data_IF_283023149659
#
_entry.id   IF_283023149659
#
_cell.length_a   1.000
_cell.length_b   1.000
_cell.length_c   1.000
_cell.angle_alpha   90.00
_cell.angle_beta   90.00
_cell.angle_gamma   90.00
#
_symmetry.space_group_name_H-M   'P 1'
#
loop_
_entity.id
_entity.type
_entity.pdbx_description
1 polymer ?
#
# COMPACT_ATOMS: atom_id res chain seq x y z
N UNK A 1 -4.42 -6.73 26.99
CA UNK A 1 -4.99 -7.13 25.92
C UNK A 1 -3.98 -7.31 24.15
N UNK A 2 -3.24 -6.17 23.70
CA UNK A 2 -2.77 -6.12 22.93
C UNK A 2 -1.54 -7.00 22.57
N UNK A 3 -0.81 -8.51 23.60
CA UNK A 3 -0.23 -8.97 23.37
C UNK A 3 -0.37 -10.26 22.55
N UNK A 4 -1.78 -10.40 21.86
CA UNK A 4 -2.41 -11.75 21.13
C UNK A 4 -1.95 -11.49 19.70
N UNK A 5 -1.85 -9.50 19.45
CA UNK A 5 -2.39 -9.04 17.78
C UNK A 5 -1.18 -9.75 17.14
N UNK A 6 -0.24 -9.73 16.99
CA UNK A 6 1.07 -9.85 16.64
C UNK A 6 1.95 -11.16 16.69
N UNK A 7 1.31 -12.24 17.44
CA UNK A 7 2.08 -13.36 17.18
C UNK A 7 1.46 -14.10 16.05
N UNK A 8 2.90 -14.36 15.08
CA UNK A 8 2.47 -15.37 13.82
C UNK A 8 1.87 -16.75 14.24
N UNK A 9 0.91 -16.69 13.49
CA UNK A 9 0.37 -18.06 13.61
C UNK A 9 1.62 -19.74 13.70
N UNK A 10 2.45 -19.28 12.95
CA UNK A 10 3.40 -20.65 13.06
C UNK A 10 4.95 -19.75 13.56
N UNK A 11 5.66 -20.56 13.98
CA UNK A 11 6.87 -20.36 14.50
C UNK A 11 8.01 -20.93 13.11
N UNK A 12 8.81 -19.60 12.89
CA UNK A 12 9.98 -20.87 11.93
C UNK A 12 10.57 -21.81 12.99
N UNK A 13 11.20 -21.61 14.12
CA UNK A 13 11.66 -22.99 14.54
C UNK A 13 11.20 -24.07 14.88
N UNK A 14 9.70 -24.16 14.51
CA UNK A 14 9.27 -25.10 14.58
C UNK A 14 8.54 -25.86 13.75
N UNK A 15 8.80 -25.41 12.14
CA UNK A 15 9.20 -25.90 11.21
C UNK A 15 10.23 -26.46 10.20
N UNK A 16 10.31 -28.02 10.07
CA UNK A 16 11.76 -28.60 9.72
C UNK A 16 11.46 -29.34 8.68
N UNK A 17 12.36 -29.46 7.97
CA UNK A 17 12.54 -30.45 6.20
C UNK A 17 12.86 -31.62 7.27
N UNK A 18 11.68 -32.85 6.66
CA UNK A 18 13.03 -34.10 7.26
C UNK A 18 13.77 -34.51 5.82
N UNK A 19 14.38 -35.13 6.14
CA UNK A 19 15.45 -36.28 5.11
C UNK A 19 14.68 -36.54 3.67
N UNK A 20 13.02 -37.00 3.96
CA UNK A 20 12.60 -37.29 2.88
C UNK A 20 12.24 -35.75 2.06
N UNK A 21 12.59 -34.91 2.72
CA UNK A 21 11.35 -33.42 1.98
C UNK A 21 10.07 -33.69 2.32
N UNK A 22 9.50 -34.04 3.40
CA UNK A 22 8.76 -33.41 4.08
C UNK A 22 8.84 -32.26 4.93
N UNK A 23 7.50 -31.57 5.41
CA UNK A 23 7.34 -30.84 6.17
C UNK A 23 7.30 -31.20 7.39
N UNK A 24 8.08 -31.06 8.58
CA UNK A 24 7.43 -31.59 9.87
C UNK A 24 7.08 -30.43 10.42
N UNK A 25 5.77 -30.28 11.61
CA UNK A 25 5.93 -28.89 12.17
C UNK A 25 5.51 -29.55 13.94
N UNK A 26 6.30 -29.07 14.89
CA UNK A 26 6.61 -29.62 15.88
C UNK A 26 5.31 -28.62 16.89
N UNK A 27 4.57 -29.50 17.14
CA UNK A 27 3.38 -29.01 18.29
C UNK A 27 3.80 -27.94 19.46
N UNK A 28 2.87 -27.47 19.68
CA UNK A 28 3.33 -26.46 21.34
C UNK A 28 3.18 -27.40 21.88
N UNK A 29 2.41 -28.24 22.06
CA UNK A 29 1.89 -28.78 23.38
C UNK A 29 1.53 -30.83 22.75
N UNK A 30 2.12 -31.80 22.99
CA UNK A 30 1.65 -32.91 22.70
C UNK A 30 0.20 -33.18 22.83
N UNK A 31 -0.50 -34.14 21.97
CA UNK A 31 -1.96 -34.70 21.63
C UNK A 31 -2.43 -35.66 22.92
N UNK A 32 -2.98 -35.97 23.32
CA UNK A 32 -3.52 -36.71 24.41
C UNK A 32 -3.03 -37.99 23.83
N UNK A 33 -2.70 -38.39 22.38
CA UNK A 33 -2.47 -39.73 22.33
C UNK A 33 -0.84 -40.23 21.71
N UNK A 34 0.14 -38.80 22.45
CA UNK A 34 1.69 -38.43 22.94
C UNK A 34 2.04 -38.00 21.03
N UNK A 35 1.32 -37.42 20.75
CA UNK A 35 1.77 -36.91 19.22
C UNK A 35 1.90 -36.04 19.51
N UNK A 36 3.62 -35.61 18.89
CA UNK A 36 3.95 -34.33 19.01
C UNK A 36 4.53 -33.44 17.85
N UNK A 37 4.69 -34.16 16.76
CA UNK A 37 5.00 -33.74 15.12
C UNK A 37 3.90 -33.99 14.29
N UNK A 38 3.36 -33.03 13.31
CA UNK A 38 2.76 -33.35 12.50
C UNK A 38 3.60 -32.90 10.88
N UNK A 39 3.49 -34.37 10.12
CA UNK A 39 4.24 -34.62 9.02
C UNK A 39 3.28 -34.40 7.86
N UNK A 40 3.77 -33.60 7.04
CA UNK A 40 2.67 -33.35 5.83
C UNK A 40 4.05 -33.38 4.66
N UNK A 41 3.23 -33.13 3.31
CA UNK A 41 3.65 -32.87 1.76
C UNK A 41 4.21 -31.42 2.32
N UNK A 42 5.19 -30.52 1.43
CA UNK A 42 5.56 -29.86 1.06
C UNK A 42 3.96 -28.87 0.45
N UNK A 43 3.15 -29.51 -0.69
CA UNK A 43 2.22 -29.09 -1.12
C UNK A 43 0.81 -28.85 -0.23
N UNK A 44 1.10 -29.77 0.73
CA UNK A 44 -0.31 -30.02 1.61
C UNK A 44 -0.21 -28.94 2.83
N UNK A 45 1.11 -28.45 2.89
CA UNK A 45 1.59 -27.08 3.94
C UNK A 45 1.13 -26.23 3.42
N UNK A 46 1.92 -25.63 2.32
CA UNK A 46 1.15 -24.49 1.27
C UNK A 46 -0.54 -24.52 1.10
N UNK A 47 -0.94 -25.63 0.85
CA UNK A 47 -2.51 -25.16 1.03
C UNK A 47 -2.79 -25.02 2.44
N UNK A 48 -2.38 -25.56 3.31
CA UNK A 48 -3.04 -25.02 5.16
C UNK A 48 -3.07 -23.71 5.41
N UNK A 49 -1.33 -22.95 4.68
CA UNK A 49 -0.92 -21.92 5.30
C UNK A 49 -1.58 -21.01 4.83
N UNK A 50 -2.14 -21.43 2.68
CA UNK A 50 -3.08 -20.16 2.67
C UNK A 50 -4.26 -20.21 2.70
N UNK A 51 -4.93 -21.30 3.15
CA UNK A 51 -6.09 -21.16 4.19
C UNK A 51 -6.06 -20.89 5.26
N UNK A 52 -5.02 -19.82 6.22
CA UNK A 52 -5.18 -18.85 7.12
C UNK A 52 -5.19 -17.62 6.44
N UNK A 53 -4.53 -17.28 5.31
CA UNK A 53 -5.06 -15.93 4.41
C UNK A 53 -6.65 -15.37 4.58
N UNK A 54 -7.10 -14.58 5.06
CA UNK A 54 -8.49 -14.15 4.97
C UNK A 54 -8.74 -13.78 3.88
N UNK A 55 -9.93 -13.99 3.29
CA UNK A 55 -10.34 -13.23 2.07
C UNK A 55 -10.23 -11.91 2.08
N UNK A 56 -9.83 -11.78 0.38
CA UNK A 56 -9.78 -9.82 0.59
C UNK A 56 -11.31 -9.04 0.34
N UNK A 57 -11.00 -7.87 1.37
CA UNK A 57 -12.06 -7.14 1.69
C UNK A 57 -12.76 -8.19 2.62
N UNK A 58 -12.34 -8.49 3.23
CA UNK A 58 -12.90 -8.82 4.76
C UNK A 58 -12.29 -8.29 6.02
N UNK A 59 -13.36 -7.19 6.54
CA UNK A 59 -12.79 -7.00 7.95
C UNK A 59 -11.73 -7.34 8.74
N UNK A 60 -10.85 -6.91 8.39
CA UNK A 60 -9.84 -8.43 9.90
C UNK A 60 -9.92 -7.79 11.25
N UNK A 61 -9.84 -6.16 11.20
CA UNK A 61 -9.92 -5.67 12.41
C UNK A 61 -11.22 -4.98 13.14
N UNK A 62 -12.23 -5.67 13.72
CA UNK A 62 -13.11 -5.13 14.63
C UNK A 62 -12.62 -4.30 15.86
N UNK A 63 -13.29 -3.29 15.52
CA UNK A 63 -12.74 -1.77 16.87
C UNK A 63 -13.90 -2.27 17.48
N UNK A 64 -13.97 -2.13 18.68
CA UNK A 64 -14.53 -2.49 19.51
C UNK A 64 -14.92 -1.47 20.80
N UNK A 65 -16.08 -1.15 21.50
CA UNK A 65 -15.80 0.17 23.00
C UNK A 65 -15.80 1.35 21.86
N UNK A 66 -15.31 2.63 21.89
CA UNK A 66 -15.05 4.00 22.04
C UNK A 66 -14.10 3.77 20.51
N UNK A 67 -14.06 3.24 20.32
CA UNK A 67 -13.29 2.90 18.77
C UNK A 67 -14.14 2.35 18.06
N UNK A 68 -15.25 1.57 18.17
CA UNK A 68 -16.33 0.98 17.51
C UNK A 68 -16.58 2.01 15.90
N UNK A 69 -17.20 2.12 15.14
CA UNK A 69 -16.97 3.29 13.66
C UNK A 69 -18.68 3.78 14.38
N UNK A 70 -19.53 2.72 15.02
CA UNK A 70 -21.02 3.39 15.50
C UNK A 70 -20.88 4.11 16.98
N UNK A 71 -19.86 4.16 17.78
CA UNK A 71 -20.09 4.28 19.00
C UNK A 71 -20.18 5.60 19.25
N UNK A 72 -21.48 6.35 20.02
CA UNK A 72 -21.71 7.13 20.47
C UNK A 72 -20.44 8.31 20.71
N UNK A 73 -19.02 8.12 21.27
CA UNK A 73 -18.24 8.61 21.77
C UNK A 73 -16.78 8.92 20.76
N UNK A 74 -17.24 7.89 20.13
CA UNK A 74 -16.37 7.94 18.96
C UNK A 74 -15.49 9.65 18.82
N UNK A 75 -16.60 10.46 18.20
CA UNK A 75 -16.17 11.31 17.79
C UNK A 75 -15.37 12.44 18.38
N UNK A 76 -15.34 12.08 20.17
CA UNK A 76 -14.53 12.90 21.19
C UNK A 76 -13.36 12.35 21.35
N UNK A 77 -13.10 11.15 20.87
CA UNK A 77 -11.62 10.32 21.07
C UNK A 77 -10.92 10.63 19.46
N UNK A 78 -11.35 10.41 18.44
CA UNK A 78 -10.78 10.34 16.99
C UNK A 78 -10.50 11.87 16.60
N UNK A 79 -9.30 12.36 16.01
CA UNK A 79 -9.18 13.74 15.81
C UNK A 79 -10.06 14.15 14.93
N UNK A 80 -11.19 14.64 14.22
CA UNK A 80 -11.80 15.58 13.90
C UNK A 80 -11.11 15.31 12.62
N UNK A 81 -11.38 14.50 11.14
CA UNK A 81 -10.49 14.77 9.69
C UNK A 81 -10.18 16.44 9.76
N UNK A 82 -9.35 16.47 8.39
CA UNK A 82 -9.47 18.29 8.32
C UNK A 82 -10.97 18.86 8.21
N UNK A 83 -11.68 19.54 8.54
CA UNK A 83 -12.48 20.09 7.65
C UNK A 83 -12.52 20.88 6.07
N UNK A 84 -13.31 20.02 5.43
CA UNK A 84 -13.29 19.94 3.97
C UNK A 84 -14.27 21.10 4.17
N UNK A 85 -13.83 22.62 3.64
CA UNK A 85 -14.45 23.81 3.28
C UNK A 85 -14.56 23.49 1.98
N UNK A 86 -16.22 23.01 2.00
CA UNK A 86 -17.12 23.11 1.12
C UNK A 86 -17.17 24.55 0.18
N UNK A 87 -16.29 24.71 -0.50
CA UNK A 87 -15.75 25.88 -1.29
C UNK A 87 -17.17 26.24 -2.02
N UNK A 88 -17.81 27.05 -1.52
CA UNK A 88 -19.13 27.48 -2.59
C UNK A 88 -18.69 27.89 -3.71
N UNK A 89 -19.35 26.95 -4.68
CA UNK A 89 -19.08 26.87 -6.56
C UNK A 89 -20.48 28.37 -6.39
N UNK A 90 -19.66 29.41 -6.68
CA UNK A 90 -20.43 30.67 -7.17
C UNK A 90 -19.66 31.38 -7.77
N UNK A 91 -20.30 31.50 -9.52
CA UNK A 91 -20.18 32.45 -10.65
C UNK A 91 -18.63 31.79 -10.99
N UNK A 92 -18.44 31.79 -12.44
CA UNK A 92 -18.65 32.25 -13.95
C UNK A 92 -18.80 31.20 -14.56
N UNK A 93 -20.56 31.35 -15.31
CA UNK A 93 -20.50 30.38 -16.71
C UNK A 93 -20.04 30.72 -18.02
N UNK A 94 -19.20 30.27 -18.93
CA UNK A 94 -18.56 30.90 -20.33
C UNK A 94 -17.40 31.19 -20.80
N UNK A 95 -16.90 30.40 -21.37
CA UNK A 95 -17.15 29.19 -22.38
C UNK A 95 -15.41 29.55 -22.78
N UNK A 96 -14.95 27.91 -22.59
CA UNK A 96 -13.91 26.74 -23.86
C UNK A 96 -14.25 25.35 -23.61
N UNK A 97 -14.46 24.58 -24.42
CA UNK A 97 -14.82 22.98 -24.50
C UNK A 97 -13.43 22.57 -24.03
N UNK A 98 -13.35 21.58 -22.92
CA UNK A 98 -12.77 20.23 -22.68
C UNK A 98 -13.02 19.93 -21.88
N UNK A 99 -14.34 18.75 -22.15
CA UNK A 99 -15.12 17.89 -21.13
C UNK A 99 -14.14 17.00 -20.27
N UNK A 100 -13.25 17.24 -19.22
CA UNK A 100 -12.62 16.13 -18.68
C UNK A 100 -13.82 16.38 -17.32
N UNK A 101 -14.71 15.57 -17.22
CA UNK A 101 -15.19 15.35 -15.67
C UNK A 101 -14.92 15.14 -14.87
N UNK A 102 -14.39 16.48 -14.17
CA UNK A 102 -13.88 16.58 -12.85
C UNK A 102 -15.37 15.46 -11.77
N UNK A 103 -14.07 14.22 -11.45
CA UNK A 103 -14.63 13.68 -10.54
C UNK A 103 -14.49 14.02 -9.58
N UNK A 104 -15.93 14.43 -8.42
CA UNK A 104 -15.98 15.31 -7.50
C UNK A 104 -15.28 14.14 -6.28
N UNK A 105 -13.73 14.78 -6.07
CA UNK A 105 -13.27 14.33 -4.97
C UNK A 105 -13.91 13.87 -3.64
N UNK A 106 -14.23 12.81 -3.74
CA UNK A 106 -14.48 12.43 -2.11
C UNK A 106 -14.16 13.25 -1.16
N UNK A 107 -14.48 13.93 -0.02
CA UNK A 107 -13.79 14.61 1.15
C UNK A 107 -12.95 14.35 1.68
N UNK A 108 -12.20 12.48 1.89
CA UNK A 108 -11.33 11.97 2.63
C UNK A 108 -9.99 11.40 1.24
N UNK A 109 -10.35 12.17 0.02
CA UNK A 109 -9.01 11.92 -1.34
C UNK A 109 -7.99 12.48 -1.07
N UNK A 110 -7.29 12.27 -0.34
CA UNK A 110 -6.13 12.68 -0.60
C UNK A 110 -5.32 12.79 -2.88
N UNK A 111 -5.01 14.01 -2.83
CA UNK A 111 -4.85 14.41 -4.02
C UNK A 111 -3.71 13.44 -4.39
N UNK A 112 -3.18 12.59 -5.62
CA UNK A 112 -2.19 12.07 -6.05
C UNK A 112 -0.76 12.66 -5.93
N UNK A 113 -1.01 13.88 -6.09
CA UNK A 113 0.67 15.45 -6.07
C UNK A 113 0.80 15.18 -4.65
N UNK A 114 -0.19 15.72 -3.96
CA UNK A 114 0.07 15.57 -2.05
C UNK A 114 0.23 13.88 -1.82
N UNK A 115 -0.23 12.84 -2.04
CA UNK A 115 0.39 11.72 -1.79
C UNK A 115 1.86 11.33 -2.18
N UNK A 116 1.92 11.23 -3.29
CA UNK A 116 3.33 11.42 -3.64
C UNK A 116 4.52 12.50 -2.74
N UNK A 117 4.08 13.65 -2.52
CA UNK A 117 4.80 14.23 -1.56
C UNK A 117 5.19 13.60 -0.15
N UNK A 118 3.75 13.21 0.04
CA UNK A 118 3.94 12.24 1.11
C UNK A 118 4.69 11.03 1.54
N UNK A 119 4.60 9.97 0.52
CA UNK A 119 5.36 8.45 0.90
C UNK A 119 6.33 9.05 -0.16
N UNK A 120 6.87 9.62 -0.91
CA UNK A 120 8.03 9.52 -1.78
C UNK A 120 8.47 10.88 -1.63
N UNK A 121 8.22 11.91 -1.04
CA UNK A 121 8.87 13.29 -0.82
C UNK A 121 8.92 13.61 -2.40
N UNK A 122 8.01 13.39 -3.04
CA UNK A 122 7.88 14.06 -4.94
C UNK A 122 6.85 15.29 -4.80
N UNK A 123 7.75 16.51 -4.65
CA UNK A 123 6.32 18.01 -5.04
C UNK A 123 5.85 17.78 -6.56
N UNK A 124 5.11 17.54 -6.66
CA UNK A 124 4.06 17.65 -8.23
C UNK A 124 3.12 18.62 -8.00
N UNK A 125 3.35 19.72 -6.77
CA UNK A 125 2.15 20.30 -6.64
C UNK A 125 2.90 21.98 -7.06
N UNK A 126 4.07 22.15 -6.94
CA UNK A 126 4.84 23.50 -7.01
C UNK A 126 5.94 23.02 -8.25
N UNK A 127 5.64 23.82 -9.23
CA UNK A 127 7.31 24.20 -9.79
C UNK A 127 8.36 24.60 -9.54
N UNK A 128 9.23 23.45 -9.36
CA UNK A 128 10.74 24.03 -8.73
C UNK A 128 11.44 24.99 -9.74
N UNK A 129 10.96 25.48 -10.63
CA UNK A 129 11.66 26.76 -11.37
C UNK A 129 11.02 28.11 -11.33
N UNK A 130 10.15 28.06 -10.95
CA UNK A 130 8.92 29.41 -10.96
C UNK A 130 8.57 29.75 -9.26
N UNK A 131 8.85 28.61 -8.22
CA UNK A 131 8.42 28.75 -7.54
C UNK A 131 7.26 29.58 -6.70
N UNK A 132 6.13 29.52 -7.99
CA UNK A 132 4.77 29.97 -7.57
C UNK A 132 4.00 29.33 -8.15
N UNK A 133 4.39 28.49 -9.28
CA UNK A 133 3.16 27.98 -10.80
C UNK A 133 2.68 26.55 -9.94
N UNK A 134 1.93 26.55 -10.28
CA UNK A 134 1.06 24.93 -9.83
C UNK A 134 1.48 23.99 -10.88
N UNK A 135 2.19 22.97 -10.71
CA UNK A 135 2.30 21.78 -12.38
C UNK A 135 1.12 21.15 -12.32
N UNK A 136 0.57 21.10 -13.62
CA UNK A 136 0.00 20.48 -13.87
C UNK A 136 -0.12 19.01 -15.22
N UNK A 137 -1.17 18.36 -14.82
CA UNK A 137 -1.00 16.91 -15.91
C UNK A 137 -1.12 17.76 -17.15
N UNK A 138 -0.02 17.31 -18.54
CA UNK A 138 -0.99 17.92 -19.67
C UNK A 138 -0.80 16.59 -20.82
N UNK A 139 -0.15 15.72 -20.31
CA UNK A 139 -0.33 14.25 -21.21
C UNK A 139 0.43 13.39 -20.15
N UNK A 140 0.18 11.86 -20.52
CA UNK A 140 0.78 11.18 -20.25
C UNK A 140 1.02 10.30 -21.91
N UNK A 141 2.53 9.75 -21.80
CA UNK A 141 3.50 9.86 -23.03
C UNK A 141 3.47 7.79 -22.69
N UNK A 142 3.02 6.71 -23.73
CA UNK A 142 3.35 5.95 -22.87
C UNK A 142 3.78 5.12 -24.36
N UNK A 143 4.26 5.40 -24.98
CA UNK A 143 4.93 4.73 -26.58
C UNK A 143 6.37 4.95 -25.92
N UNK A 144 6.88 4.05 -26.01
CA UNK A 144 8.53 3.63 -25.78
C UNK A 144 9.18 4.44 -26.97
N UNK A 145 9.31 4.39 -27.95
CA UNK A 145 9.85 5.25 -28.88
C UNK A 145 10.04 6.76 -28.66
N UNK A 146 8.87 7.21 -27.86
CA UNK A 146 9.10 8.60 -28.52
C UNK A 146 9.20 9.17 -26.59
N UNK A 147 9.70 7.98 -25.38
CA UNK A 147 10.03 8.39 -24.07
C UNK A 147 11.09 8.43 -24.64
N UNK A 148 11.98 7.69 -25.22
CA UNK A 148 13.49 7.35 -25.97
C UNK A 148 13.87 9.02 -26.29
N UNK A 149 13.01 9.23 -26.74
CA UNK A 149 13.38 10.54 -28.05
C UNK A 149 13.56 11.48 -27.07
N UNK A 150 12.64 11.55 -26.10
CA UNK A 150 12.31 12.54 -25.42
C UNK A 150 13.22 12.71 -24.15
N UNK A 151 14.02 11.59 -23.29
CA UNK A 151 14.26 11.46 -22.97
C UNK A 151 15.93 11.78 -23.10
N UNK A 152 16.55 11.09 -24.36
CA UNK A 152 17.62 11.63 -25.15
C UNK A 152 17.86 12.92 -25.34
N UNK A 153 16.75 13.36 -25.91
CA UNK A 153 17.10 14.86 -25.77
C UNK A 153 17.10 15.78 -24.75
N UNK A 154 16.38 15.48 -23.58
CA UNK A 154 16.73 15.83 -22.14
C UNK A 154 17.82 15.76 -21.73
N UNK A 155 18.38 14.89 -22.15
CA UNK A 155 19.82 14.43 -21.36
C UNK A 155 19.79 13.49 -20.37
N UNK A 156 18.36 12.73 -20.40
CA UNK A 156 18.37 11.89 -19.49
C UNK A 156 18.37 10.47 -19.82
N UNK A 157 18.65 9.05 -19.06
CA UNK A 157 18.71 7.89 -19.24
C UNK A 157 17.23 7.36 -20.26
N UNK A 158 17.23 6.67 -20.83
CA UNK A 158 16.37 5.93 -21.75
C UNK A 158 15.72 4.73 -20.93
N UNK A 159 16.76 3.97 -20.33
CA UNK A 159 16.70 3.09 -20.37
C UNK A 159 16.00 2.46 -18.58
N UNK A 160 15.06 2.40 -18.56
CA UNK A 160 14.46 1.89 -17.06
C UNK A 160 15.54 0.55 -16.56
N UNK A 161 15.86 1.39 -15.35
CA UNK A 161 16.34 0.76 -14.11
C UNK A 161 15.75 -0.83 -14.31
N UNK A 162 17.19 -1.49 -13.83
CA UNK A 162 17.00 -3.45 -14.26
C UNK A 162 15.81 -3.72 -13.13
N UNK A 163 15.19 -4.37 -13.38
CA UNK A 163 14.02 -4.94 -12.20
C UNK A 163 14.76 -5.75 -11.23
N UNK A 164 14.94 -5.22 -10.30
CA UNK A 164 15.97 -5.84 -9.12
C UNK A 164 14.42 -6.38 -8.30
N UNK A 165 15.09 -7.92 -7.57
CA UNK A 165 14.56 -8.69 -6.75
C UNK A 165 13.70 -7.41 -5.86
N UNK A 166 12.32 -8.23 -5.27
CA UNK A 166 11.60 -7.30 -4.22
C UNK A 166 12.39 -7.24 -3.05
N UNK A 167 13.50 -5.81 -2.75
CA UNK A 167 14.16 -5.52 -1.73
C UNK A 167 15.51 -6.71 -1.21
N UNK A 168 16.25 -5.63 -1.80
CA UNK A 168 17.49 -5.91 -1.11
C UNK A 168 17.43 -4.60 -0.67
N UNK A 169 17.73 -3.82 0.78
CA UNK A 169 18.35 -2.60 0.90
C UNK A 169 19.59 -1.98 0.44
N UNK A 170 20.05 -0.88 -0.20
CA UNK A 170 20.69 -0.37 0.36
C UNK A 170 22.05 -0.48 -1.43
N UNK A 171 21.93 0.84 -1.69
CA UNK A 171 23.56 1.51 -2.44
C UNK A 171 23.10 2.97 -2.55
N UNK A 172 23.35 4.14 -1.74
CA UNK A 172 23.82 5.33 -1.69
C UNK A 172 23.40 6.50 -3.31
N UNK A 173 22.60 6.61 -3.03
CA UNK A 173 22.49 8.30 -3.58
C UNK A 173 23.83 8.94 -3.22
N UNK A 174 25.14 8.90 -3.70
CA UNK A 174 25.90 9.83 -3.26
C UNK A 174 26.43 11.19 -4.85
N UNK A 175 26.67 11.75 -4.72
CA UNK A 175 26.82 13.10 -5.39
C UNK A 175 25.77 13.68 -6.31
#
# INVERSE_FOLDING_TARGET
>A
MCRYITRPALSDERVQLNTVGQVELKLKTPWRDGTTHLVMSPLEFMQRLAALVPRPRLHLIRFHGVLAPNAKLRPLVVPPGPEVQEQQATKVAVADECEVEAVQARPHRISWARLLKRVFDIDMQHCPNCEAGELKIIAAILERPVIEKILTHLGLDPQPPPRGRAREAGQDFAT
#
